data_IF_149466662588
#
_entry.id   IF_149466662588
#
_cell.length_a   1.000
_cell.length_b   1.000
_cell.length_c   1.000
_cell.angle_alpha   90.00
_cell.angle_beta   90.00
_cell.angle_gamma   90.00
#
_symmetry.space_group_name_H-M   'P 1'
#
loop_
_entity.id
_entity.type
_entity.pdbx_description
1 polymer ?
#
# COMPACT_ATOMS: atom_id res chain seq x y z
N UNK A 1 9.30 -21.32 13.05
CA UNK A 1 7.88 -21.16 14.40
C UNK A 1 7.40 -20.47 13.09
N UNK A 2 5.92 -21.00 12.36
CA UNK A 2 5.03 -19.83 11.90
C UNK A 2 3.68 -19.52 12.67
N UNK A 3 3.54 -18.30 12.88
CA UNK A 3 1.96 -18.35 13.28
C UNK A 3 0.68 -18.23 12.56
N UNK A 4 -0.33 -18.52 12.90
CA UNK A 4 -1.56 -18.61 11.87
C UNK A 4 -1.97 -17.27 11.89
N UNK A 5 -2.48 -16.87 10.74
CA UNK A 5 -2.94 -15.50 10.39
C UNK A 5 -4.48 -15.71 10.34
N UNK A 6 -5.01 -15.09 10.96
CA UNK A 6 -6.39 -15.14 10.89
C UNK A 6 -6.87 -13.55 10.60
N UNK A 7 -7.76 -13.07 9.34
CA UNK A 7 -8.20 -12.28 8.95
C UNK A 7 -9.91 -11.59 9.82
N UNK A 8 -10.14 -10.45 10.00
CA UNK A 8 -11.77 -10.55 9.97
C UNK A 8 -12.47 -10.44 8.75
N UNK A 9 -13.85 -11.29 8.82
CA UNK A 9 -14.23 -10.98 7.76
C UNK A 9 -13.91 -9.56 7.04
N UNK A 10 -14.37 -8.71 7.16
CA UNK A 10 -14.65 -7.07 6.68
C UNK A 10 -13.40 -6.82 6.15
N UNK A 11 -12.19 -7.48 6.36
CA UNK A 11 -10.37 -7.17 6.10
C UNK A 11 -10.75 -7.14 4.56
N UNK A 12 -11.51 -8.26 3.60
CA UNK A 12 -11.68 -8.18 2.32
C UNK A 12 -12.57 -7.12 1.68
N UNK A 13 -13.40 -6.57 2.03
CA UNK A 13 -13.97 -4.91 1.91
C UNK A 13 -13.30 -4.27 2.24
N UNK A 14 -12.46 -3.91 3.44
CA UNK A 14 -10.86 -2.72 3.17
C UNK A 14 -10.52 -2.71 2.30
N UNK A 15 -9.50 -3.87 1.71
CA UNK A 15 -9.04 -4.33 1.08
C UNK A 15 -9.16 -3.75 -0.29
N UNK A 16 -10.51 -4.22 -0.73
CA UNK A 16 -11.15 -3.92 -2.05
C UNK A 16 -11.66 -2.13 -2.59
N UNK A 17 -11.96 -1.81 -1.33
CA UNK A 17 -12.19 -0.45 -0.98
C UNK A 17 -11.01 0.51 -1.47
N UNK A 18 -9.59 -0.27 -0.76
CA UNK A 18 -8.47 0.73 -1.01
C UNK A 18 -8.05 0.16 -2.35
N UNK A 19 -8.01 -1.04 -2.36
CA UNK A 19 -7.56 -0.89 -4.44
C UNK A 19 -7.86 -0.28 -5.15
N UNK A 20 -9.45 0.07 -4.68
CA UNK A 20 -10.73 0.84 -6.20
C UNK A 20 -9.88 2.26 -5.54
N UNK A 21 -9.59 3.01 -4.55
CA UNK A 21 -9.18 4.31 -4.40
C UNK A 21 -7.79 4.41 -5.06
N UNK A 22 -7.05 3.74 -4.89
CA UNK A 22 -6.15 3.92 -5.75
C UNK A 22 -5.76 3.75 -7.27
N UNK A 23 -6.53 2.45 -7.56
CA UNK A 23 -7.12 2.34 -9.27
C UNK A 23 -7.10 3.78 -9.64
N UNK A 24 -8.32 4.18 -8.97
CA UNK A 24 -9.05 5.65 -9.37
C UNK A 24 -8.22 6.67 -9.36
N UNK A 25 -7.29 6.91 -8.34
CA UNK A 25 -5.81 8.14 -8.65
C UNK A 25 -4.95 7.38 -9.22
N UNK A 26 -4.39 6.96 -9.05
CA UNK A 26 -2.75 5.90 -9.65
C UNK A 26 -3.07 5.09 -10.71
N UNK A 27 -4.15 4.33 -11.22
CA UNK A 27 -3.83 3.33 -11.72
C UNK A 27 -4.17 2.14 -11.41
N UNK A 28 -4.67 0.76 -12.16
CA UNK A 28 -4.68 -0.54 -11.51
C UNK A 28 -3.09 -1.07 -11.33
N UNK A 29 -2.23 -0.63 -11.91
CA UNK A 29 -0.85 -1.10 -11.63
C UNK A 29 -0.74 -0.47 -10.19
N UNK A 30 -0.84 0.29 -9.77
CA UNK A 30 -0.55 0.68 -8.62
C UNK A 30 -1.39 0.41 -6.91
N UNK A 31 -2.28 0.28 -7.68
CA UNK A 31 -3.32 -0.75 -6.79
C UNK A 31 -2.61 -2.41 -6.29
N UNK A 32 -2.40 -2.80 -7.38
CA UNK A 32 -1.79 -4.08 -7.56
C UNK A 32 -0.43 -3.88 -6.57
N UNK A 33 0.34 -3.11 -6.50
CA UNK A 33 1.55 -3.16 -5.92
C UNK A 33 1.30 -2.86 -4.49
N UNK A 34 0.22 -1.47 -4.20
CA UNK A 34 0.28 -1.74 -2.85
C UNK A 34 -0.48 -2.72 -2.11
N UNK A 35 -1.42 -4.00 -2.91
CA UNK A 35 -2.20 -5.39 -2.48
C UNK A 35 -1.16 -5.90 -2.18
N UNK A 36 -0.15 -6.20 -3.29
CA UNK A 36 1.22 -7.00 -3.11
C UNK A 36 1.94 -6.45 -1.74
N UNK A 37 2.51 -5.37 -0.87
CA UNK A 37 3.02 -4.65 -0.20
C UNK A 37 2.28 -5.10 1.07
N UNK A 38 1.02 -4.88 1.22
CA UNK A 38 0.54 -5.26 2.23
C UNK A 38 0.50 -6.51 2.56
N UNK A 39 0.09 -7.12 1.45
CA UNK A 39 0.23 -9.41 2.01
C UNK A 39 2.06 -9.20 2.16
N UNK A 40 2.49 -8.80 1.51
CA UNK A 40 4.04 -8.91 2.32
C UNK A 40 4.19 -8.73 3.74
N UNK A 41 3.67 -7.24 4.26
CA UNK A 41 3.57 -7.44 5.37
C UNK A 41 3.08 -8.38 6.65
N UNK A 42 1.43 -9.13 5.99
CA UNK A 42 0.91 -9.92 6.52
C UNK A 42 1.30 -11.56 6.69
N UNK A 43 2.38 -11.53 5.93
CA UNK A 43 3.09 -12.78 5.79
C UNK A 43 4.57 -12.68 6.89
N UNK A 44 4.81 -11.50 6.75
CA UNK A 44 6.04 -11.12 7.60
C UNK A 44 5.30 -11.50 9.19
N UNK A 45 3.65 -11.08 9.48
CA UNK A 45 3.64 -11.21 10.56
C UNK A 45 3.03 -12.71 11.14
N UNK A 46 3.21 -13.07 10.59
CA UNK A 46 3.15 -14.83 10.84
C UNK A 46 5.00 -15.09 11.15
N UNK A 47 5.52 -14.83 10.68
CA UNK A 47 7.06 -14.88 11.64
C UNK A 47 6.90 -14.47 12.37
N UNK A 48 6.67 -12.97 12.92
CA UNK A 48 7.49 -11.99 13.62
C UNK A 48 5.89 -11.55 14.28
N UNK A 49 4.68 -11.74 15.06
CA UNK A 49 3.24 -11.52 15.42
C UNK A 49 3.58 -10.13 15.93
N UNK A 50 4.83 -10.32 16.95
CA UNK A 50 4.50 -8.83 18.37
C UNK A 50 5.69 -7.39 17.51
N UNK A 51 5.34 -7.61 15.88
CA UNK A 51 5.35 -6.37 14.92
C UNK A 51 4.46 -5.41 14.87
N UNK A 52 5.00 -4.14 15.43
CA UNK A 52 4.13 -2.89 16.02
C UNK A 52 3.90 -2.52 17.18
N UNK A 53 3.78 -1.50 16.95
CA UNK A 53 3.00 -0.76 17.99
C UNK A 53 1.80 -0.93 18.83
N UNK A 54 2.14 -1.28 20.32
CA UNK A 54 1.02 -1.43 20.88
C UNK A 54 0.18 -0.06 21.21
N UNK A 55 -1.38 -0.52 20.93
CA UNK A 55 -2.39 1.32 21.09
C UNK A 55 -3.18 0.72 22.07
N UNK A 56 -2.90 0.04 22.90
CA UNK A 56 -4.29 -0.62 24.45
C UNK A 56 -4.77 0.87 24.70
N UNK A 57 -4.51 2.21 24.00
CA UNK A 57 -5.08 3.23 24.52
C UNK A 57 -6.71 3.08 23.67
N UNK A 58 -6.44 2.67 22.68
CA UNK A 58 -7.47 2.15 21.24
C UNK A 58 -8.49 0.95 21.83
N UNK A 59 -7.68 -0.08 21.89
CA UNK A 59 -7.81 -1.98 22.66
C UNK A 59 -7.55 -2.02 22.94
N UNK A 60 -6.92 -2.98 24.29
CA UNK A 60 -6.23 -4.05 24.76
C UNK A 60 -5.96 -4.94 23.90
N UNK A 61 -4.51 -4.89 24.15
CA UNK A 61 -3.77 -5.82 22.84
C UNK A 61 -3.58 -5.03 21.42
N UNK A 62 -4.32 -4.14 21.10
CA UNK A 62 -4.25 -3.56 19.72
C UNK A 62 -2.68 -3.47 19.33
N UNK A 63 -2.34 -3.55 18.32
CA UNK A 63 -1.28 -3.40 17.19
C UNK A 63 -1.25 -2.59 16.29
N UNK A 64 -0.43 -1.87 15.89
CA UNK A 64 -0.80 -1.07 14.73
C UNK A 64 0.52 -0.68 14.14
N UNK A 65 0.50 -1.37 12.90
CA UNK A 65 1.94 -1.63 12.34
C UNK A 65 1.60 -0.22 11.03
N UNK A 66 2.45 0.92 10.79
CA UNK A 66 2.75 1.61 9.80
C UNK A 66 3.26 0.58 8.01
N UNK A 67 2.73 0.79 7.51
CA UNK A 67 3.17 0.54 5.89
C UNK A 67 4.41 1.70 5.71
N UNK A 68 5.11 1.73 4.93
CA UNK A 68 6.22 2.68 4.30
C UNK A 68 5.10 3.12 2.96
N UNK A 69 5.47 4.61 2.60
CA UNK A 69 4.76 4.73 1.68
C UNK A 69 5.67 4.46 0.61
N UNK A 70 6.21 3.95 0.31
CA UNK A 70 7.31 3.99 -1.32
C UNK A 70 6.51 4.46 -2.60
N UNK A 71 6.97 6.23 -2.45
CA UNK A 71 6.55 6.71 -3.87
C UNK A 71 7.01 5.98 -4.78
N UNK A 72 6.09 5.73 -5.46
CA UNK A 72 6.31 5.19 -7.27
C UNK A 72 6.83 6.72 -7.79
N UNK A 73 8.40 6.72 -8.26
CA UNK A 73 8.77 7.95 -9.61
C UNK A 73 7.70 7.99 -10.16
N UNK A 74 7.23 9.36 -10.72
CA UNK A 74 6.35 8.89 -11.50
C UNK A 74 7.07 9.12 -12.55
N UNK A 75 7.04 7.71 -13.61
CA UNK A 75 7.74 8.00 -14.93
C UNK A 75 7.12 9.34 -15.65
N UNK A 76 7.75 10.02 -15.86
CA UNK A 76 8.01 11.20 -16.61
C UNK A 76 8.06 10.64 -17.92
N UNK A 77 7.44 9.72 -18.66
CA UNK A 77 7.48 9.53 -20.35
C UNK A 77 7.09 10.73 -20.83
N UNK A 78 7.95 10.67 -21.43
CA UNK A 78 8.20 11.77 -22.48
C UNK A 78 7.09 12.82 -23.16
N UNK A 79 7.30 14.32 -22.42
CA UNK A 79 6.53 15.24 -23.21
C UNK A 79 7.63 15.20 -24.30
N UNK A 80 8.01 14.62 -25.38
CA UNK A 80 8.80 14.95 -26.60
C UNK A 80 7.93 16.11 -27.46
N UNK A 81 8.39 17.30 -27.68
CA UNK A 81 8.35 18.09 -29.01
C UNK A 81 7.35 19.17 -28.76
N UNK A 82 7.74 20.40 -29.02
CA UNK A 82 7.60 21.45 -30.14
C UNK A 82 8.39 22.65 -29.31
N UNK A 83 9.59 22.68 -30.16
CA UNK A 83 10.64 23.73 -30.12
C UNK A 83 9.97 24.89 -31.39
N UNK A 84 9.24 25.79 -31.45
CA UNK A 84 8.92 26.91 -32.08
C UNK A 84 9.84 27.93 -32.54
N UNK A 85 10.68 28.07 -33.63
CA UNK A 85 11.51 28.76 -34.23
C UNK A 85 11.17 30.14 -33.52
N UNK A 86 11.59 31.09 -32.56
CA UNK A 86 11.88 32.34 -32.84
C UNK A 86 12.49 33.17 -34.09
N UNK A 87 11.70 33.61 -34.86
CA UNK A 87 12.53 34.63 -35.97
C UNK A 87 11.54 35.95 -35.30
N UNK A 88 12.87 36.73 -35.10
CA UNK A 88 12.85 38.32 -35.30
C UNK A 88 14.60 38.64 -35.36
#
# INVERSE_FOLDING_TARGET
MSYRVRRHPLVAHDLETITNLIADDAGPQAALRKLEEIERTLRGLSRVPHRGTTRDEMTPGLRVRRQPIEETPLTTAATGGRQSPVSA
#
